data_IF_610644015415
#
_entry.id   IF_610644015415
#
_cell.length_a   1.000
_cell.length_b   1.000
_cell.length_c   1.000
_cell.angle_alpha   90.00
_cell.angle_beta   90.00
_cell.angle_gamma   90.00
#
_symmetry.space_group_name_H-M   'P 1'
#
loop_
_entity.id
_entity.type
_entity.pdbx_description
1 polymer ?
#
# COMPACT_ATOMS: atom_id res chain seq x y z
N UNK A 1 -53.15 -22.96 0.93
CA UNK A 1 -51.56 -22.47 1.89
C UNK A 1 -50.70 -23.12 1.46
N UNK A 2 -49.51 -22.29 0.51
CA UNK A 2 -48.22 -21.29 0.97
C UNK A 2 -47.30 -22.36 1.18
N UNK A 3 -45.62 -22.26 0.77
CA UNK A 3 -45.76 -20.59 -0.25
C UNK A 3 -44.55 -22.07 -0.91
N UNK A 4 -44.78 -21.21 -2.38
CA UNK A 4 -43.59 -21.32 -3.31
C UNK A 4 -42.43 -20.16 -2.92
N UNK A 5 -41.51 -20.53 -2.50
CA UNK A 5 -40.46 -18.99 -2.25
C UNK A 5 -39.40 -18.94 -4.03
N UNK A 6 -40.10 -18.26 -4.60
CA UNK A 6 -39.54 -17.44 -5.91
C UNK A 6 -38.13 -17.11 -5.29
N UNK A 7 -36.72 -18.12 -5.54
CA UNK A 7 -35.37 -17.65 -5.31
C UNK A 7 -35.28 -16.41 -6.51
N UNK A 8 -35.53 -14.89 -6.08
CA UNK A 8 -34.81 -14.28 -6.91
C UNK A 8 -33.35 -14.32 -7.31
N UNK A 9 -32.80 -14.80 -8.40
CA UNK A 9 -31.48 -14.76 -9.20
C UNK A 9 -31.47 -13.41 -9.56
N UNK A 10 -30.29 -13.18 -8.37
CA UNK A 10 -29.48 -11.52 -8.62
C UNK A 10 -28.30 -11.92 -9.63
N UNK A 11 -28.87 -11.72 -11.03
CA UNK A 11 -28.12 -11.30 -12.01
C UNK A 11 -27.11 -10.58 -11.98
N UNK A 12 -26.03 -10.45 -11.52
CA UNK A 12 -24.48 -9.93 -11.39
C UNK A 12 -24.33 -9.43 -12.90
N UNK A 13 -24.75 -8.52 -13.33
CA UNK A 13 -24.27 -8.42 -15.28
C UNK A 13 -22.90 -7.82 -14.32
N UNK A 14 -22.03 -8.71 -15.12
CA UNK A 14 -20.50 -9.11 -15.10
C UNK A 14 -20.57 -7.69 -16.03
N UNK A 15 -19.90 -6.21 -15.56
CA UNK A 15 -19.19 -5.46 -16.01
C UNK A 15 -18.19 -5.49 -17.12
N UNK A 16 -18.60 -5.44 -18.40
CA UNK A 16 -18.29 -5.46 -19.86
C UNK A 16 -16.18 -4.70 -19.48
N UNK A 17 -15.69 -5.63 -19.39
CA UNK A 17 -13.91 -5.54 -19.62
C UNK A 17 -14.32 -4.77 -20.62
N UNK A 18 -13.05 -3.40 -20.47
CA UNK A 18 -12.68 -2.59 -21.85
C UNK A 18 -11.46 -3.55 -22.76
N UNK A 19 -11.17 -3.69 -23.45
CA UNK A 19 -10.69 -4.61 -25.00
C UNK A 19 -9.27 -3.59 -25.31
N UNK A 20 -8.48 -4.07 -25.53
CA UNK A 20 -7.10 -3.22 -26.21
C UNK A 20 -7.96 -2.58 -27.46
N UNK A 21 -8.78 -2.89 -28.42
CA UNK A 21 -9.46 -2.77 -29.62
C UNK A 21 -10.45 -1.24 -29.09
N UNK A 22 -11.31 -1.28 -28.12
CA UNK A 22 -11.84 -0.48 -27.62
C UNK A 22 -11.00 0.90 -26.82
N UNK A 23 -10.03 0.60 -26.10
CA UNK A 23 -8.80 1.38 -25.57
C UNK A 23 -8.47 2.53 -26.57
N UNK A 24 -7.61 1.39 -28.04
CA UNK A 24 -7.14 2.26 -29.19
C UNK A 24 -8.24 3.21 -29.23
N UNK A 25 -9.46 2.94 -29.90
CA UNK A 25 -10.67 4.02 -30.53
C UNK A 25 -11.23 4.92 -29.50
N UNK A 26 -10.60 4.69 -27.95
CA UNK A 26 -10.57 6.03 -26.87
C UNK A 26 -9.53 6.95 -27.59
N UNK A 27 -8.42 6.34 -27.33
CA UNK A 27 -7.27 7.45 -27.49
C UNK A 27 -7.25 7.97 -28.52
N UNK A 28 -7.69 7.62 -29.92
CA UNK A 28 -8.21 8.07 -31.08
C UNK A 28 -9.17 9.51 -30.84
N UNK A 29 -10.13 9.26 -30.34
CA UNK A 29 -11.15 9.78 -30.12
C UNK A 29 -10.54 11.07 -29.81
N UNK A 30 -10.03 10.53 -28.30
CA UNK A 30 -9.39 11.70 -27.32
C UNK A 30 -8.63 12.55 -27.93
N UNK A 31 -7.47 11.83 -28.75
CA UNK A 31 -6.46 12.98 -29.58
C UNK A 31 -7.18 13.99 -31.07
N UNK A 32 -8.65 13.70 -31.38
CA UNK A 32 -9.19 14.20 -32.47
C UNK A 32 -10.08 15.35 -31.59
N UNK A 33 -10.98 14.94 -30.70
CA UNK A 33 -11.92 15.73 -29.97
C UNK A 33 -11.65 16.67 -28.97
N UNK A 34 -10.75 15.91 -28.35
CA UNK A 34 -10.12 16.14 -26.46
C UNK A 34 -11.33 15.44 -25.98
N UNK A 35 -11.29 15.70 -24.59
CA UNK A 35 -11.48 14.94 -23.15
C UNK A 35 -12.82 15.47 -22.52
N UNK A 36 -13.52 16.87 -23.51
CA UNK A 36 -15.06 17.88 -23.16
C UNK A 36 -15.62 16.76 -24.03
N UNK A 37 -15.26 16.56 -25.33
CA UNK A 37 -16.36 16.26 -26.14
C UNK A 37 -16.55 14.50 -26.39
N UNK A 38 -17.44 14.03 -25.17
CA UNK A 38 -17.45 13.10 -24.75
C UNK A 38 -18.99 12.24 -26.60
N UNK A 39 -19.90 13.17 -26.69
CA UNK A 39 -20.72 13.21 -27.96
C UNK A 39 -20.22 12.33 -29.15
N UNK A 40 -19.04 13.08 -29.73
CA UNK A 40 -18.29 12.39 -30.54
C UNK A 40 -17.50 11.66 -30.54
N UNK A 41 -16.88 11.27 -29.27
CA UNK A 41 -15.98 10.25 -28.83
C UNK A 41 -17.57 9.17 -28.63
N UNK A 42 -18.66 8.80 -27.98
CA UNK A 42 -19.34 8.34 -27.71
C UNK A 42 -19.87 7.64 -28.97
N UNK A 43 -20.02 8.36 -30.58
CA UNK A 43 -20.19 8.07 -31.50
C UNK A 43 -18.90 6.99 -32.18
N UNK A 44 -17.76 6.79 -31.67
CA UNK A 44 -16.78 6.28 -32.20
C UNK A 44 -16.83 4.57 -31.03
N UNK A 45 -17.57 4.86 -30.22
CA UNK A 45 -17.64 3.53 -29.13
C UNK A 45 -19.16 3.11 -28.87
N UNK A 46 -20.00 3.44 -29.89
CA UNK A 46 -21.20 2.54 -29.21
C UNK A 46 -21.70 1.68 -28.71
N UNK A 47 -20.31 0.63 -28.39
CA UNK A 47 -20.75 -0.58 -26.99
C UNK A 47 -20.55 0.06 -25.93
N UNK A 48 -20.22 1.25 -25.88
CA UNK A 48 -20.20 1.75 -24.36
C UNK A 48 -21.15 2.87 -24.30
N UNK A 49 -20.94 2.86 -22.70
CA UNK A 49 -21.83 3.78 -22.57
C UNK A 49 -21.30 5.17 -21.99
N UNK A 50 -22.02 6.68 -22.33
CA UNK A 50 -21.51 7.68 -21.98
C UNK A 50 -20.51 7.76 -20.55
N UNK A 51 -21.43 7.38 -19.44
CA UNK A 51 -20.38 7.05 -17.88
C UNK A 51 -19.46 6.17 -18.15
N UNK A 52 -19.82 5.04 -18.97
CA UNK A 52 -18.34 4.17 -19.16
C UNK A 52 -17.05 4.81 -19.80
N UNK A 53 -17.28 5.61 -20.72
CA UNK A 53 -16.25 6.39 -21.07
C UNK A 53 -15.97 7.53 -20.49
N UNK A 54 -16.33 8.35 -19.38
CA UNK A 54 -16.25 9.05 -19.07
C UNK A 54 -15.32 8.67 -18.14
N UNK A 55 -15.67 7.54 -17.06
CA UNK A 55 -14.88 6.90 -16.09
C UNK A 55 -13.88 6.44 -16.24
N UNK A 56 -14.01 6.12 -17.54
CA UNK A 56 -12.10 5.67 -18.15
C UNK A 56 -11.51 6.67 -18.63
N UNK A 57 -11.75 7.68 -18.98
CA UNK A 57 -11.43 9.10 -19.26
C UNK A 57 -10.49 9.79 -17.77
N UNK A 58 -11.67 10.03 -16.93
CA UNK A 58 -10.92 10.04 -15.27
C UNK A 58 -10.12 9.15 -14.66
N UNK A 59 -10.19 8.00 -15.02
CA UNK A 59 -9.15 7.06 -14.74
C UNK A 59 -7.95 7.33 -15.36
N UNK A 60 -7.75 7.30 -17.00
CA UNK A 60 -6.62 7.71 -17.40
C UNK A 60 -6.34 9.30 -17.27
N UNK A 61 -6.49 10.28 -16.78
CA UNK A 61 -6.42 11.39 -16.41
C UNK A 61 -5.72 11.53 -14.86
N UNK A 62 -6.62 10.50 -13.70
CA UNK A 62 -5.86 10.06 -12.53
C UNK A 62 -4.22 9.46 -12.82
N UNK A 63 -3.99 8.70 -13.71
CA UNK A 63 -3.05 8.07 -13.75
C UNK A 63 -1.91 9.16 -14.29
N UNK A 64 -2.51 9.65 -14.98
CA UNK A 64 -1.38 10.67 -15.82
C UNK A 64 -1.14 11.79 -15.15
N UNK A 65 -1.93 12.19 -13.91
CA UNK A 65 -1.68 13.23 -13.00
C UNK A 65 -0.93 12.87 -11.85
N UNK A 66 -0.89 11.34 -11.34
CA UNK A 66 -0.01 10.36 -10.25
C UNK A 66 1.41 10.84 -10.96
N UNK A 67 1.54 10.71 -12.32
CA UNK A 67 3.05 10.30 -13.29
C UNK A 67 3.61 11.85 -13.03
N UNK A 68 2.59 12.93 -12.65
CA UNK A 68 3.21 13.91 -12.66
C UNK A 68 3.80 14.76 -11.51
N UNK A 69 3.84 13.64 -10.10
CA UNK A 69 4.34 13.68 -9.12
C UNK A 69 5.70 13.58 -9.15
N UNK A 70 6.94 14.55 -8.61
CA UNK A 70 8.11 13.52 -8.30
C UNK A 70 7.79 12.39 -7.64
N UNK A 71 8.46 11.86 -7.88
CA UNK A 71 8.20 10.60 -7.65
C UNK A 71 9.96 9.96 -6.37
N UNK A 72 9.98 10.90 -5.38
CA UNK A 72 10.71 11.12 -4.45
C UNK A 72 11.01 9.42 -3.36
N UNK A 73 10.39 8.41 -4.14
CA UNK A 73 11.23 6.90 -3.41
C UNK A 73 10.00 6.06 -4.33
N UNK A 74 10.92 5.10 -4.33
CA UNK A 74 10.10 3.42 -5.20
C UNK A 74 9.18 3.50 -4.24
N UNK A 75 8.82 3.67 -2.77
CA UNK A 75 7.26 3.05 -2.05
C UNK A 75 6.02 4.25 -2.66
N UNK A 76 6.94 5.49 -3.10
CA UNK A 76 5.65 6.58 -4.15
C UNK A 76 5.36 5.61 -5.51
N UNK A 77 5.94 5.05 -5.94
CA UNK A 77 6.20 4.09 -7.32
C UNK A 77 4.64 3.04 -7.01
N UNK A 78 5.42 2.51 -5.79
CA UNK A 78 4.52 1.01 -5.50
C UNK A 78 3.06 1.26 -5.23
N UNK A 79 2.92 2.94 -4.37
CA UNK A 79 1.48 3.23 -3.92
C UNK A 79 0.97 3.51 -5.09
N UNK A 80 1.47 4.05 -6.16
CA UNK A 80 0.60 4.84 -7.02
C UNK A 80 0.40 3.66 -8.39
N UNK A 81 0.88 2.46 -8.29
CA UNK A 81 1.10 1.62 -9.48
C UNK A 81 -0.49 0.63 -9.33
N UNK A 82 -0.84 0.76 -7.98
CA UNK A 82 -2.70 -0.16 -7.78
C UNK A 82 -2.66 -1.37 -7.56
N UNK A 83 -1.13 -2.11 -7.15
CA UNK A 83 -0.54 -3.00 -6.69
C UNK A 83 -0.86 -3.42 -5.22
N UNK A 84 -1.05 -2.23 -4.83
CA UNK A 84 -1.76 -2.34 -2.98
C UNK A 84 -3.33 -2.54 -3.19
N UNK A 85 -3.29 -3.05 -3.73
CA UNK A 85 -5.62 -3.31 -3.62
C UNK A 85 -5.61 -3.75 -2.28
N UNK A 86 -6.86 -2.62 -1.69
CA UNK A 86 -7.08 -2.74 -0.16
C UNK A 86 -7.63 -4.33 0.35
N UNK A 87 -8.40 -4.49 -0.61
CA UNK A 87 -8.79 -5.94 -0.12
C UNK A 87 -7.24 -7.36 -0.40
N UNK A 88 -5.92 -6.75 -0.20
CA UNK A 88 -4.76 -7.35 -0.74
C UNK A 88 -4.10 -6.83 -0.11
N UNK A 89 -3.41 -7.08 1.23
CA UNK A 89 -2.30 -6.64 2.11
C UNK A 89 -0.99 -7.11 2.29
N UNK A 90 -0.45 -6.21 1.05
CA UNK A 90 0.61 -6.59 0.16
C UNK A 90 1.79 -6.11 0.75
N UNK A 91 1.56 -5.65 2.33
CA UNK A 91 2.44 -4.59 2.95
C UNK A 91 3.69 -5.84 3.72
N UNK A 92 3.51 -7.13 3.93
CA UNK A 92 4.50 -8.02 3.88
C UNK A 92 5.60 -7.81 3.05
N UNK A 93 4.91 -8.28 1.61
CA UNK A 93 5.62 -8.42 0.48
C UNK A 93 6.33 -7.75 0.11
N UNK A 94 5.69 -5.85 0.43
CA UNK A 94 6.90 -5.08 0.13
C UNK A 94 7.93 -4.74 1.13
N UNK A 95 7.69 -4.92 2.40
CA UNK A 95 8.80 -5.18 3.35
C UNK A 95 9.84 -5.92 3.06
N UNK A 96 9.24 -7.34 2.36
CA UNK A 96 10.41 -8.33 1.76
C UNK A 96 10.89 -7.70 1.03
N UNK A 97 10.40 -7.35 -0.27
CA UNK A 97 11.35 -6.69 -1.33
C UNK A 97 11.75 -5.33 -1.03
N UNK A 98 11.62 -4.63 -0.15
CA UNK A 98 12.88 -3.51 0.17
C UNK A 98 14.03 -4.36 0.84
N UNK A 99 14.02 -5.20 1.89
CA UNK A 99 14.69 -5.97 2.13
C UNK A 99 15.51 -6.81 1.27
N UNK A 100 15.22 -6.98 0.34
CA UNK A 100 15.45 -7.72 -0.92
C UNK A 100 16.10 -6.98 -2.07
N UNK A 101 15.85 -5.65 -2.40
CA UNK A 101 16.04 -5.62 -3.74
C UNK A 101 16.55 -3.90 -3.35
N UNK A 102 16.66 -3.30 -2.52
CA UNK A 102 16.96 -1.99 -1.91
C UNK A 102 18.33 -2.24 -1.92
N UNK A 103 19.11 -1.20 -2.28
CA UNK A 103 20.57 -0.59 -1.74
C UNK A 103 20.76 -0.68 -0.73
N UNK A 104 21.03 -1.15 0.65
CA UNK A 104 21.01 -1.21 2.01
C UNK A 104 22.61 -0.82 2.49
N UNK A 105 22.34 0.61 2.93
CA UNK A 105 23.59 1.34 3.53
C UNK A 105 24.38 0.25 4.41
N UNK A 106 25.19 -0.19 4.88
CA UNK A 106 25.75 -1.40 5.77
C UNK A 106 25.73 -0.27 6.70
N UNK A 107 25.73 -1.12 8.21
CA UNK A 107 25.83 -0.88 9.25
C UNK A 107 26.46 0.78 9.89
N UNK A 108 27.57 0.30 9.31
CA UNK A 108 29.13 1.25 9.88
C UNK A 108 27.98 2.61 9.25
N UNK A 109 27.65 3.14 8.12
CA UNK A 109 26.88 3.90 7.34
C UNK A 109 25.72 4.32 8.26
N UNK A 110 24.97 3.58 9.21
CA UNK A 110 23.57 3.78 9.65
C UNK A 110 23.63 4.51 11.17
N UNK A 111 24.92 4.46 11.47
CA UNK A 111 25.26 4.50 12.90
C UNK A 111 25.04 3.42 13.86
N UNK A 112 25.36 2.22 12.86
CA UNK A 112 25.20 0.60 13.66
C UNK A 112 23.64 -0.01 13.33
N UNK A 113 22.94 0.09 12.70
CA UNK A 113 21.74 -0.19 12.22
C UNK A 113 21.52 -1.16 10.77
N UNK A 114 20.91 -1.89 11.25
CA UNK A 114 20.87 -3.32 10.17
C UNK A 114 19.50 -2.74 9.43
N UNK A 115 19.49 -1.85 8.49
CA UNK A 115 18.17 -1.39 7.83
C UNK A 115 17.85 -2.94 7.10
N UNK A 116 18.53 -3.95 6.51
CA UNK A 116 18.35 -5.29 5.87
C UNK A 116 17.72 -6.06 6.89
N UNK A 117 18.04 -6.85 8.03
CA UNK A 117 17.33 -7.02 8.93
C UNK A 117 16.34 -7.02 9.42
N UNK A 118 16.06 -5.42 9.26
CA UNK A 118 15.10 -4.51 10.12
C UNK A 118 14.01 -4.79 9.22
N UNK A 119 13.90 -4.48 7.51
CA UNK A 119 12.79 -4.70 7.11
C UNK A 119 12.67 -6.46 7.33
N UNK A 120 13.56 -6.87 7.06
CA UNK A 120 12.98 -8.78 7.06
C UNK A 120 12.50 -8.97 7.76
N UNK A 121 12.61 -8.57 9.76
CA UNK A 121 11.86 -9.12 10.67
C UNK A 121 10.16 -8.41 10.36
N UNK A 122 10.08 -7.24 10.34
CA UNK A 122 8.76 -6.72 9.74
C UNK A 122 7.81 -7.81 8.87
N UNK A 123 8.37 -8.05 8.08
CA UNK A 123 7.85 -9.06 6.74
C UNK A 123 7.33 -10.72 7.67
N UNK A 124 8.75 -10.85 8.62
CA UNK A 124 8.41 -12.03 9.24
C UNK A 124 6.93 -11.64 10.48
N UNK A 125 7.41 -10.61 11.52
CA UNK A 125 6.50 -10.68 11.74
C UNK A 125 4.32 -10.37 11.21
N UNK A 126 4.59 -9.44 10.48
CA UNK A 126 3.59 -9.09 9.54
C UNK A 126 2.91 -10.71 9.16
N UNK A 127 3.99 -11.48 8.22
CA UNK A 127 2.88 -12.70 7.99
C UNK A 127 3.06 -14.07 9.33
N UNK A 128 3.10 -13.53 10.79
CA UNK A 128 2.92 -14.39 11.85
C UNK A 128 3.98 -15.38 11.91
N UNK A 129 5.15 -14.78 10.96
CA UNK A 129 6.40 -16.18 11.58
C UNK A 129 7.17 -16.01 12.40
N UNK A 130 7.96 -17.15 12.70
CA UNK A 130 9.34 -17.09 13.41
C UNK A 130 10.08 -15.52 12.98
N UNK A 131 10.31 -14.94 13.81
CA UNK A 131 11.28 -13.29 13.38
C UNK A 131 12.12 -13.42 13.57
N UNK A 132 13.27 -13.15 12.82
CA UNK A 132 14.47 -12.85 12.69
C UNK A 132 15.60 -12.49 13.94
N UNK A 133 16.27 -13.01 14.55
CA UNK A 133 16.78 -12.24 15.87
C UNK A 133 17.39 -10.75 15.03
N UNK A 134 17.05 -9.74 15.74
CA UNK A 134 17.52 -8.41 15.26
C UNK A 134 18.72 -7.81 16.32
N UNK A 135 20.06 -7.74 15.35
CA UNK A 135 21.23 -6.42 16.57
C UNK A 135 20.38 -5.57 17.56
N UNK A 136 21.08 -5.94 18.94
CA UNK A 136 20.46 -4.83 19.91
C UNK A 136 20.03 -3.75 19.28
N UNK A 137 20.71 -2.64 18.43
CA UNK A 137 20.86 -1.42 18.13
C UNK A 137 19.72 -1.47 17.37
N UNK A 138 19.38 -2.21 16.60
CA UNK A 138 18.69 -1.93 15.13
C UNK A 138 17.14 -2.26 15.91
N UNK A 139 16.98 -3.53 16.80
CA UNK A 139 15.79 -3.62 17.25
C UNK A 139 15.39 -2.48 18.72
N UNK A 140 16.36 -1.98 19.08
CA UNK A 140 16.25 -0.56 20.01
C UNK A 140 15.23 0.76 18.85
N UNK A 141 16.29 0.80 18.10
CA UNK A 141 15.87 1.74 17.27
C UNK A 141 14.02 1.48 16.94
N UNK A 142 13.97 0.16 16.44
CA UNK A 142 12.67 0.24 15.95
C UNK A 142 11.47 0.07 17.08
N UNK A 143 11.95 -0.27 18.06
CA UNK A 143 11.29 0.33 19.32
C UNK A 143 10.94 1.29 19.56
N UNK A 144 11.98 2.35 19.63
CA UNK A 144 11.95 4.03 20.06
C UNK A 144 10.81 4.39 18.49
N UNK A 145 10.99 3.81 17.50
CA UNK A 145 10.20 3.92 16.35
C UNK A 145 8.67 4.11 16.48
N UNK A 146 8.37 2.82 16.70
CA UNK A 146 7.31 2.43 17.03
C UNK A 146 6.24 3.29 18.57
N UNK A 147 6.99 3.14 19.29
CA UNK A 147 6.66 4.06 20.39
C UNK A 147 6.80 5.35 20.33
N UNK A 148 7.23 6.42 19.42
CA UNK A 148 7.05 7.60 18.69
C UNK A 148 5.87 7.60 18.46
N UNK A 149 5.66 6.96 17.37
CA UNK A 149 4.83 6.97 16.29
C UNK A 149 3.04 6.76 17.22
N UNK A 150 2.74 5.92 18.14
CA UNK A 150 1.87 5.00 18.85
C UNK A 150 1.63 7.14 19.99
N UNK A 151 1.95 7.53 20.31
CA UNK A 151 2.38 8.44 20.99
C UNK A 151 1.33 9.53 19.97
N UNK A 152 1.66 9.78 18.86
CA UNK A 152 1.39 10.49 17.94
C UNK A 152 0.10 10.35 17.58
N UNK A 153 -0.19 9.17 16.99
CA UNK A 153 -1.31 8.93 16.70
C UNK A 153 -2.54 8.61 17.49
N UNK A 154 -2.15 8.38 18.67
CA UNK A 154 -3.56 8.34 19.38
C UNK A 154 -5.08 7.52 18.84
N UNK A 155 -4.92 6.53 18.21
CA UNK A 155 -5.89 5.63 18.12
C UNK A 155 -6.10 4.39 19.02
N UNK A 156 -7.23 3.96 19.73
CA UNK A 156 -7.53 3.04 20.40
C UNK A 156 -7.21 1.75 19.71
N UNK A 157 -7.64 1.37 18.54
CA UNK A 157 -7.84 0.51 17.70
C UNK A 157 -6.93 -0.38 17.57
N UNK A 158 -5.24 0.31 17.37
CA UNK A 158 -4.55 -0.69 17.04
C UNK A 158 -3.37 -1.51 17.98
N UNK A 159 -4.10 -1.24 19.56
CA UNK A 159 -2.51 -1.47 20.25
C UNK A 159 -2.20 -3.11 20.70
N UNK A 160 -2.92 -3.99 19.72
CA UNK A 160 -2.39 -5.36 19.42
C UNK A 160 -1.36 -5.46 18.73
N UNK A 161 -1.52 -5.02 17.58
CA UNK A 161 -0.47 -5.17 16.25
C UNK A 161 0.95 -4.48 17.62
N UNK A 162 1.30 -3.55 18.14
CA UNK A 162 2.20 -2.75 18.54
C UNK A 162 2.72 -3.15 19.66
N UNK A 163 1.72 -4.08 20.85
CA UNK A 163 1.84 -4.49 21.81
C UNK A 163 2.67 -5.88 21.74
N UNK A 164 2.08 -6.66 20.48
CA UNK A 164 2.47 -7.53 20.20
C UNK A 164 4.44 -7.84 19.78
N UNK A 165 4.60 -6.85 18.58
CA UNK A 165 6.21 -6.24 18.30
C UNK A 165 7.00 -5.94 19.41
N UNK A 166 6.43 -4.86 20.80
CA UNK A 166 7.22 -4.73 21.43
C UNK A 166 7.59 -5.72 22.46
N UNK A 167 6.45 -6.53 22.90
CA UNK A 167 6.40 -7.57 23.63
C UNK A 167 8.22 -8.33 23.00
N UNK A 168 8.08 -8.53 21.47
CA UNK A 168 9.02 -9.57 20.76
C UNK A 168 10.08 -8.60 20.95
N UNK A 169 10.34 -7.26 20.95
CA UNK A 169 11.87 -6.38 21.15
C UNK A 169 12.26 -6.54 22.56
N UNK A 170 11.01 -6.75 23.70
CA UNK A 170 11.50 -6.81 25.14
C UNK A 170 12.33 -7.73 25.33
N UNK A 171 11.83 -9.06 24.81
CA UNK A 171 12.31 -11.01 24.90
C UNK A 171 13.53 -11.08 24.96
N UNK A 172 14.57 -9.68 24.86
CA UNK A 172 16.07 -9.94 24.97
C UNK A 172 16.62 -8.48 25.60
N UNK A 173 16.55 -8.66 27.06
CA UNK A 173 17.72 -8.00 28.06
C UNK A 173 16.89 -6.75 28.22
N UNK A 174 16.15 -6.33 28.61
CA UNK A 174 15.63 -4.84 28.94
C UNK A 174 16.26 -4.29 30.53
N UNK A 175 17.01 -4.60 30.84
CA UNK A 175 17.72 -4.10 31.78
C UNK A 175 18.86 -2.59 31.52
N UNK A 176 17.83 -1.92 31.47
CA UNK A 176 18.50 -0.35 31.67
C UNK A 176 17.64 0.34 30.64
N UNK A 177 16.47 0.66 30.71
CA UNK A 177 15.95 2.25 29.98
C UNK A 177 16.70 3.15 31.20
N UNK A 178 17.42 4.17 30.36
CA UNK A 178 18.30 5.21 30.88
C UNK A 178 17.50 6.27 32.00
N UNK A 179 18.17 5.75 33.24
CA UNK A 179 17.85 7.04 34.71
C UNK A 179 17.71 8.58 33.66
N UNK A 180 16.95 9.03 33.58
CA UNK A 180 16.66 10.44 33.30
C UNK A 180 17.55 10.98 34.81
N UNK A 181 18.68 11.62 33.86
CA UNK A 181 19.59 12.80 35.19
C UNK A 181 19.13 13.96 35.81
N UNK A 182 17.79 14.78 36.51
CA UNK A 182 17.89 15.36 37.44
C UNK A 182 18.87 16.89 36.93
N UNK A 183 19.00 17.28 36.61
CA UNK A 183 19.96 18.70 36.73
C UNK A 183 19.09 20.08 37.66
N UNK A 184 20.16 19.76 38.33
CA UNK A 184 19.95 21.08 39.38
C UNK A 184 20.71 21.41 40.37
#
# INVERSE_FOLDING_TARGET
MSEGKSEKQYTYLKKKRWTEGEKRILLRGLKQYGSEDIQNIQQLLPQKSTTSILNMIRKYQAIAELGKKEVNSPLDVWLRSGIFDKEKNFTAEAMLFISMFEDHPPPEETAGFDLKQAYNFLYEALNGRVMTTLPQKTGEMLRDLICTRDKEVGTSDSTATTDYLLKKLYTKDSDRCYKKRKTF
#
